data_IF_183095136852
#
_entry.id   IF_183095136852
#
_cell.length_a   1.000
_cell.length_b   1.000
_cell.length_c   1.000
_cell.angle_alpha   90.00
_cell.angle_beta   90.00
_cell.angle_gamma   90.00
#
_symmetry.space_group_name_H-M   'P 1'
#
loop_
_entity.id
_entity.type
_entity.pdbx_description
1 polymer ?
#
# COMPACT_ATOMS: atom_id res chain seq x y z
N UNK A 1 47.26 40.76 6.05
CA UNK A 1 46.70 40.03 7.45
C UNK A 1 45.48 39.16 7.14
N UNK A 2 44.49 39.61 6.73
CA UNK A 2 42.77 39.41 6.74
C UNK A 2 42.92 37.99 5.74
N UNK A 3 43.75 37.30 5.10
CA UNK A 3 43.95 35.92 3.78
C UNK A 3 43.91 34.74 4.50
N UNK A 4 44.94 35.04 5.32
CA UNK A 4 45.19 33.64 6.04
C UNK A 4 44.16 33.64 7.02
N UNK A 5 43.76 34.72 7.62
CA UNK A 5 42.60 34.35 8.87
C UNK A 5 41.11 33.53 8.10
N UNK A 6 40.70 34.30 7.06
CA UNK A 6 39.88 33.61 5.80
C UNK A 6 39.84 32.05 5.60
N UNK A 7 41.02 31.88 5.17
CA UNK A 7 41.42 30.65 4.86
C UNK A 7 41.50 29.19 5.78
N UNK A 8 42.24 29.90 7.17
CA UNK A 8 42.17 28.60 8.32
C UNK A 8 40.81 28.97 9.03
N UNK A 9 39.90 29.79 8.93
CA UNK A 9 38.72 30.08 9.03
C UNK A 9 37.71 28.94 8.21
N UNK A 10 37.91 29.03 6.96
CA UNK A 10 37.11 28.22 6.14
C UNK A 10 37.48 26.76 5.99
N UNK A 11 38.86 26.12 6.43
CA UNK A 11 39.42 25.43 7.09
C UNK A 11 39.02 24.12 8.38
N UNK A 12 39.47 25.32 9.20
CA UNK A 12 38.20 24.86 10.98
C UNK A 12 36.47 24.78 10.65
N UNK A 13 36.25 25.50 9.78
CA UNK A 13 34.49 25.34 9.86
C UNK A 13 34.13 24.06 8.76
N UNK A 14 35.04 23.50 8.00
CA UNK A 14 35.18 22.56 6.89
C UNK A 14 35.05 20.91 7.82
N UNK A 15 36.41 21.23 8.96
CA UNK A 15 36.69 19.88 9.22
C UNK A 15 36.14 19.85 10.93
N UNK A 16 35.33 21.08 11.06
CA UNK A 16 34.37 20.51 12.36
C UNK A 16 33.20 20.38 12.02
N UNK A 17 32.68 20.63 10.89
CA UNK A 17 31.42 20.28 10.04
C UNK A 17 31.47 18.72 9.79
N UNK A 18 32.53 18.56 9.17
CA UNK A 18 32.71 16.97 8.99
C UNK A 18 32.76 16.17 10.24
N UNK A 19 33.69 16.34 11.21
CA UNK A 19 33.99 15.61 12.14
C UNK A 19 32.50 15.64 13.18
N UNK A 20 31.54 16.54 13.36
CA UNK A 20 30.52 16.72 13.91
C UNK A 20 29.19 15.67 13.09
N UNK A 21 29.54 15.99 11.99
CA UNK A 21 28.68 14.84 11.27
C UNK A 21 28.73 13.28 11.93
N UNK A 22 30.39 13.36 11.42
CA UNK A 22 30.84 11.61 11.92
C UNK A 22 30.17 11.39 13.38
N UNK A 23 30.78 12.41 13.72
CA UNK A 23 30.31 12.12 16.02
C UNK A 23 28.65 12.07 15.74
N UNK A 24 27.74 12.58 15.44
CA UNK A 24 26.34 12.60 15.19
C UNK A 24 26.04 11.27 14.97
N UNK A 25 26.42 10.81 13.60
CA UNK A 25 26.42 9.81 13.12
C UNK A 25 26.33 8.57 13.87
N UNK A 26 27.76 8.45 14.33
CA UNK A 26 28.24 7.64 15.38
C UNK A 26 27.23 7.22 16.95
N UNK A 27 27.13 8.48 17.27
CA UNK A 27 26.29 8.81 18.16
C UNK A 27 24.59 8.12 18.18
N UNK A 28 24.27 8.25 16.76
CA UNK A 28 22.63 8.35 16.88
C UNK A 28 22.56 6.66 16.14
N UNK A 29 23.53 5.96 15.90
CA UNK A 29 23.76 4.45 15.80
C UNK A 29 23.56 3.86 17.10
N UNK A 30 24.53 4.07 17.70
CA UNK A 30 24.58 3.75 19.24
C UNK A 30 23.67 4.07 20.15
N UNK A 31 21.91 5.19 19.96
CA UNK A 31 21.36 5.49 21.07
C UNK A 31 20.18 4.78 20.29
N UNK A 32 20.27 4.70 18.96
CA UNK A 32 19.21 3.43 18.80
C UNK A 32 19.32 2.21 19.48
N UNK A 33 18.06 1.73 20.31
CA UNK A 33 17.92 0.73 21.00
C UNK A 33 17.43 -0.34 19.79
N UNK A 34 19.27 -0.90 19.68
CA UNK A 34 18.85 -2.51 18.81
C UNK A 34 17.62 -3.75 19.81
N UNK A 35 17.58 -3.21 20.97
CA UNK A 35 16.54 -4.14 21.95
C UNK A 35 15.14 -4.11 21.79
N UNK A 36 14.65 -5.24 20.24
CA UNK A 36 13.27 -5.08 20.68
C UNK A 36 13.06 -6.15 22.02
N UNK A 37 12.45 -5.73 22.77
CA UNK A 37 11.98 -6.77 23.73
C UNK A 37 11.03 -7.56 22.89
N UNK A 38 11.19 -9.17 23.30
CA UNK A 38 10.40 -9.86 22.67
C UNK A 38 9.18 -10.24 23.78
N UNK A 39 7.80 -9.77 23.37
CA UNK A 39 7.20 -9.87 23.99
C UNK A 39 6.65 -11.45 24.77
N UNK A 40 6.83 -11.23 26.55
CA UNK A 40 6.27 -13.03 27.13
C UNK A 40 4.75 -12.85 26.17
N UNK A 41 4.91 -14.46 25.44
CA UNK A 41 3.51 -14.28 24.94
C UNK A 41 2.91 -15.46 25.93
N UNK A 42 1.91 -14.92 26.91
CA UNK A 42 1.00 -15.03 27.56
C UNK A 42 -0.33 -15.69 26.97
N UNK A 43 -1.33 -16.67 27.77
CA UNK A 43 -2.59 -17.07 27.28
C UNK A 43 -3.60 -16.34 27.46
N UNK A 44 -4.69 -16.07 26.63
CA UNK A 44 -5.41 -14.87 26.53
C UNK A 44 -6.55 -14.86 28.36
N UNK A 45 -6.07 -16.18 28.64
CA UNK A 45 -6.96 -15.99 30.18
C UNK A 45 -6.12 -15.09 31.35
N UNK A 46 -4.89 -15.40 31.21
CA UNK A 46 -4.15 -14.35 32.01
C UNK A 46 -3.50 -13.28 31.60
N UNK A 47 -4.35 -12.48 30.84
CA UNK A 47 -4.01 -11.10 30.19
C UNK A 47 -5.34 -10.20 31.09
N UNK A 48 -5.11 -9.18 31.93
CA UNK A 48 -5.76 -8.13 32.40
C UNK A 48 -6.10 -7.58 31.57
N UNK A 49 -7.58 -7.00 32.32
CA UNK A 49 -9.31 -6.63 31.50
C UNK A 49 -8.87 -5.30 30.67
N UNK A 50 -7.65 -4.44 30.91
CA UNK A 50 -7.22 -3.20 29.95
C UNK A 50 -6.68 -3.83 28.61
N UNK A 51 -5.73 -5.17 28.57
CA UNK A 51 -5.05 -5.61 27.55
C UNK A 51 -6.11 -6.32 26.75
N UNK A 52 -6.78 -6.79 27.52
CA UNK A 52 -8.19 -7.64 26.48
C UNK A 52 -8.79 -6.37 26.02
N UNK A 53 -9.54 -5.63 26.52
CA UNK A 53 -9.88 -4.37 25.85
C UNK A 53 -9.28 -3.59 24.21
N UNK A 54 -7.66 -3.38 24.64
CA UNK A 54 -7.17 -3.26 23.42
C UNK A 54 -6.62 -4.46 22.35
N UNK A 55 -6.81 -5.89 23.29
CA UNK A 55 -7.29 -6.73 22.14
C UNK A 55 -8.30 -6.60 21.10
N UNK A 56 -9.65 -6.32 21.84
CA UNK A 56 -11.10 -6.43 20.58
C UNK A 56 -10.84 -5.95 19.91
N UNK A 57 -9.96 -4.49 19.13
CA UNK A 57 -10.12 -4.19 18.14
C UNK A 57 -9.89 -5.73 16.75
N UNK A 58 -8.65 -6.18 17.30
CA UNK A 58 -7.45 -6.70 16.56
C UNK A 58 -8.67 -8.18 16.08
N UNK A 59 -9.47 -8.79 17.12
CA UNK A 59 -9.83 -9.49 16.66
C UNK A 59 -10.94 -9.93 15.33
N UNK A 60 -10.97 -10.98 14.20
CA UNK A 60 -11.41 -10.88 13.41
C UNK A 60 -12.99 -10.60 13.66
N UNK A 61 -13.71 -10.14 12.44
CA UNK A 61 -14.84 -9.78 12.00
C UNK A 61 -15.61 -10.81 12.46
N UNK A 62 -15.45 -12.00 12.05
CA UNK A 62 -16.63 -13.19 12.38
C UNK A 62 -16.62 -13.62 13.86
N UNK A 63 -15.72 -13.10 14.88
CA UNK A 63 -15.75 -13.68 16.03
C UNK A 63 -16.65 -12.69 16.19
N UNK A 64 -16.40 -11.60 16.19
CA UNK A 64 -17.13 -10.29 16.89
C UNK A 64 -18.80 -10.50 16.45
N UNK A 65 -18.90 -10.96 15.54
CA UNK A 65 -20.15 -10.13 14.74
C UNK A 65 -20.41 -11.36 13.90
N UNK A 66 -21.71 -12.66 14.45
CA UNK A 66 -21.98 -13.60 13.83
C UNK A 66 -22.72 -13.43 12.21
N UNK A 67 -23.08 -12.27 11.82
CA UNK A 67 -22.90 -12.19 10.65
C UNK A 67 -21.95 -12.47 9.39
N UNK A 68 -20.64 -12.68 9.92
CA UNK A 68 -19.64 -12.66 8.44
C UNK A 68 -19.37 -14.04 9.21
N UNK A 69 -19.43 -14.73 7.64
CA UNK A 69 -19.31 -16.08 6.89
C UNK A 69 -17.37 -15.69 6.94
N UNK A 70 -17.57 -17.45 7.58
CA UNK A 70 -15.63 -17.54 7.05
C UNK A 70 -15.75 -17.97 5.42
N UNK A 71 -14.46 -17.56 5.04
CA UNK A 71 -14.54 -17.74 3.25
C UNK A 71 -13.28 -18.44 2.83
N UNK A 72 -12.79 -19.30 3.73
CA UNK A 72 -11.89 -20.36 3.56
C UNK A 72 -11.40 -20.66 2.49
N UNK A 73 -12.77 -21.31 1.87
CA UNK A 73 -12.70 -21.75 0.22
C UNK A 73 -12.18 -20.40 -0.26
N UNK A 74 -12.62 -19.52 -0.71
CA UNK A 74 -12.15 -18.38 -1.29
C UNK A 74 -10.42 -17.85 -1.37
N UNK A 75 -10.46 -18.04 0.16
CA UNK A 75 -8.69 -17.75 0.48
C UNK A 75 -7.93 -18.98 -0.25
N UNK A 76 -8.28 -20.21 -0.47
CA UNK A 76 -7.78 -21.08 -0.95
C UNK A 76 -7.59 -21.36 -2.62
N UNK A 77 -8.78 -20.73 -2.96
CA UNK A 77 -8.86 -20.59 -4.78
C UNK A 77 -7.95 -19.34 -5.53
N UNK A 78 -8.19 -18.32 -3.96
CA UNK A 78 -6.86 -16.98 -4.53
C UNK A 78 -5.39 -17.73 -4.65
N UNK A 79 -5.41 -18.25 -3.42
CA UNK A 79 -3.65 -19.22 -3.28
C UNK A 79 -3.39 -19.88 -4.29
N UNK A 80 -3.96 -20.13 -5.03
CA UNK A 80 -3.85 -21.25 -6.36
C UNK A 80 -3.92 -20.42 -7.32
N UNK A 81 -4.93 -18.93 -8.00
CA UNK A 81 -4.62 -18.70 -8.70
C UNK A 81 -3.61 -17.44 -8.85
N UNK A 82 -3.33 -17.12 -7.74
CA UNK A 82 -2.19 -15.79 -7.37
C UNK A 82 -0.86 -15.79 -8.37
N UNK A 83 -0.45 -16.71 -8.79
CA UNK A 83 1.13 -16.52 -9.61
C UNK A 83 0.39 -16.46 -10.92
N UNK A 84 -0.96 -16.64 -11.37
CA UNK A 84 -1.74 -16.16 -12.36
C UNK A 84 -2.38 -14.61 -12.80
N UNK A 85 -2.71 -14.09 -11.34
CA UNK A 85 -3.23 -12.69 -11.07
C UNK A 85 -1.95 -12.36 -10.83
N UNK A 86 -0.88 -12.43 -10.32
CA UNK A 86 0.44 -11.46 -10.52
C UNK A 86 0.59 -11.06 -11.39
N UNK A 87 0.80 -11.73 -12.36
CA UNK A 87 1.19 -11.32 -13.76
C UNK A 87 0.21 -10.70 -14.45
N UNK A 88 -0.99 -10.73 -14.25
CA UNK A 88 -2.38 -10.24 -15.25
C UNK A 88 -2.71 -9.00 -14.56
N UNK A 89 -2.48 -8.67 -13.14
CA UNK A 89 -2.24 -7.59 -12.57
C UNK A 89 -1.00 -6.83 -12.85
N UNK A 90 0.37 -6.93 -12.63
CA UNK A 90 1.37 -6.55 -13.09
C UNK A 90 1.20 -5.60 -14.60
N UNK A 91 0.63 -6.53 -15.71
CA UNK A 91 0.59 -5.98 -17.03
C UNK A 91 -0.41 -5.04 -17.36
N UNK A 92 -1.53 -5.52 -16.57
CA UNK A 92 -2.87 -4.03 -16.34
C UNK A 92 -2.24 -3.02 -15.77
N UNK A 93 -1.98 -2.85 -14.86
CA UNK A 93 -1.13 -2.06 -14.26
C UNK A 93 0.20 -0.80 -15.19
N UNK A 94 0.98 -1.67 -15.43
CA UNK A 94 1.41 -1.24 -16.80
C UNK A 94 0.70 -0.59 -18.00
N UNK A 95 0.22 -0.87 -18.54
CA UNK A 95 -0.74 -0.46 -19.27
C UNK A 95 -1.84 0.91 -18.45
N UNK A 96 -2.51 0.66 -17.79
CA UNK A 96 -2.85 1.87 -17.12
C UNK A 96 -1.83 3.07 -16.68
N UNK A 97 -0.44 2.69 -16.12
CA UNK A 97 0.46 3.77 -15.63
C UNK A 97 1.17 4.43 -16.83
N UNK A 98 1.29 3.50 -18.13
CA UNK A 98 1.45 4.44 -19.23
C UNK A 98 1.27 5.73 -19.74
N UNK A 99 -0.13 5.97 -19.44
CA UNK A 99 -0.27 6.62 -20.11
C UNK A 99 -0.40 8.44 -19.13
N UNK A 100 -0.78 7.66 -17.86
CA UNK A 100 -0.49 8.86 -16.79
C UNK A 100 0.57 9.38 -16.59
N UNK A 101 1.37 8.03 -16.62
CA UNK A 101 3.05 8.64 -16.76
C UNK A 101 3.40 10.02 -18.05
N UNK A 102 3.03 9.55 -18.83
CA UNK A 102 3.31 10.20 -20.41
C UNK A 102 2.19 11.56 -20.15
N UNK A 103 1.33 11.58 -19.23
CA UNK A 103 0.96 13.21 -18.74
C UNK A 103 1.50 14.00 -17.68
N UNK A 104 2.20 13.45 -16.81
CA UNK A 104 2.77 14.16 -15.75
C UNK A 104 4.20 14.02 -15.97
N UNK A 105 5.26 13.42 -17.18
CA UNK A 105 6.45 13.70 -17.52
C UNK A 105 6.68 15.12 -18.17
N UNK A 106 5.45 15.71 -18.70
CA UNK A 106 5.61 17.63 -18.98
C UNK A 106 5.58 18.29 -18.13
N UNK A 107 5.02 18.00 -16.69
CA UNK A 107 4.97 19.13 -15.57
C UNK A 107 5.86 19.09 -14.78
N UNK A 108 6.48 18.01 -14.81
CA UNK A 108 7.66 17.84 -13.95
C UNK A 108 8.92 17.44 -14.05
N UNK A 109 9.60 17.82 -15.62
CA UNK A 109 10.45 18.29 -16.72
C UNK A 109 11.30 16.40 -16.36
N UNK A 110 10.47 15.47 -16.08
CA UNK A 110 11.16 14.11 -16.25
C UNK A 110 11.38 13.34 -17.73
N UNK A 111 13.16 13.08 -17.94
CA UNK A 111 12.84 12.85 -18.96
C UNK A 111 12.17 11.65 -19.52
N UNK A 112 12.63 10.56 -18.36
CA UNK A 112 11.47 8.94 -18.78
C UNK A 112 11.14 8.18 -17.29
N UNK A 113 10.11 7.43 -17.09
CA UNK A 113 10.18 6.88 -15.83
C UNK A 113 9.75 5.34 -16.94
N UNK A 114 10.67 4.41 -16.07
CA UNK A 114 10.33 3.01 -16.47
C UNK A 114 10.04 2.33 -15.60
N UNK A 115 9.39 0.74 -16.02
CA UNK A 115 9.56 0.02 -14.08
C UNK A 115 10.19 -1.13 -14.94
N UNK A 116 11.56 -1.40 -14.20
CA UNK A 116 12.12 -2.22 -14.40
C UNK A 116 11.89 -3.85 -13.54
N UNK A 117 11.73 -3.45 -12.16
CA UNK A 117 10.67 -4.73 -11.78
C UNK A 117 9.36 -4.60 -11.28
N UNK A 118 8.55 -5.19 -11.89
CA UNK A 118 6.88 -4.76 -11.11
C UNK A 118 6.18 -6.57 -10.72
N UNK A 119 6.87 -6.81 -9.82
CA UNK A 119 5.41 -7.97 -9.13
C UNK A 119 4.97 -7.94 -7.62
N UNK A 120 3.78 -7.98 -7.55
CA UNK A 120 2.65 -7.72 -6.15
C UNK A 120 3.63 -8.87 -5.29
N UNK A 121 4.38 -9.98 -5.59
CA UNK A 121 4.91 -10.83 -4.59
C UNK A 121 4.06 -12.38 -4.59
N UNK A 122 4.45 -13.23 -3.40
CA UNK A 122 4.32 -14.58 -3.37
C UNK A 122 3.19 -14.73 -2.82
N UNK A 123 2.63 -13.95 -1.97
CA UNK A 123 1.70 -13.77 -0.62
C UNK A 123 0.43 -12.82 -0.85
N UNK A 124 -0.86 -13.83 -1.26
CA UNK A 124 -2.16 -13.38 -1.99
C UNK A 124 -2.73 -12.51 -0.52
N UNK A 125 -3.81 -12.04 -0.73
CA UNK A 125 -4.63 -11.30 -0.67
C UNK A 125 -5.48 -12.30 0.50
N UNK A 126 -6.14 -11.75 1.74
CA UNK A 126 -6.53 -12.65 2.57
C UNK A 126 -8.02 -11.83 3.32
N UNK A 127 -9.30 -12.75 2.91
CA UNK A 127 -10.30 -12.33 3.26
C UNK A 127 -10.57 -12.97 5.03
N UNK A 128 -10.94 -12.57 5.56
CA UNK A 128 -11.05 -12.33 7.20
C UNK A 128 -12.58 -13.18 7.43
N UNK A 129 -13.38 -12.35 6.13
CA UNK A 129 -14.72 -12.37 6.73
C UNK A 129 -15.40 -11.80 5.32
N UNK A 130 -17.06 -12.63 5.52
CA UNK A 130 -18.07 -12.07 3.85
C UNK A 130 -19.08 -11.81 4.99
N UNK A 131 -19.91 -10.11 4.39
CA UNK A 131 -20.98 -10.23 4.39
C UNK A 131 -22.00 -10.30 3.49
N UNK A 132 -23.46 -11.13 3.70
CA UNK A 132 -24.33 -10.70 2.73
C UNK A 132 -25.24 -10.77 2.67
N UNK A 133 -26.07 -9.53 1.88
CA UNK A 133 -27.47 -9.03 2.24
C UNK A 133 -28.26 -9.42 1.11
N UNK A 134 -29.29 -9.47 1.59
CA UNK A 134 -30.10 -9.11 0.16
C UNK A 134 -31.30 -8.32 0.85
N UNK A 135 -31.85 -7.15 -0.08
CA UNK A 135 -32.31 -6.51 -0.08
C UNK A 135 -33.77 -6.67 -0.49
N UNK A 136 -34.87 -6.13 -0.17
CA UNK A 136 -36.48 -6.32 -0.48
C UNK A 136 -36.40 -5.69 -2.06
N UNK A 137 -35.77 -4.62 -2.42
CA UNK A 137 -35.50 -4.28 -3.84
C UNK A 137 -34.68 -5.31 -4.79
N UNK A 138 -34.63 -6.37 -4.51
CA UNK A 138 -33.34 -7.38 -5.30
C UNK A 138 -32.39 -6.71 -5.39
N UNK A 139 -31.75 -6.39 -4.47
CA UNK A 139 -30.23 -5.85 -4.39
C UNK A 139 -29.72 -6.89 -3.66
N UNK A 140 -28.28 -7.34 -4.28
CA UNK A 140 -27.78 -8.28 -3.73
C UNK A 140 -26.14 -7.32 -2.94
N UNK A 141 -25.89 -7.30 -1.81
CA UNK A 141 -25.05 -6.49 -1.16
C UNK A 141 -23.91 -7.31 -0.18
N UNK A 142 -22.52 -7.46 -1.01
CA UNK A 142 -21.49 -8.32 -0.58
C UNK A 142 -20.42 -7.03 0.31
N UNK A 143 -19.99 -7.25 1.29
CA UNK A 143 -19.10 -6.78 2.41
C UNK A 143 -17.82 -7.87 2.89
N UNK A 144 -16.59 -7.78 1.82
CA UNK A 144 -15.68 -8.79 2.19
C UNK A 144 -14.54 -7.90 3.15
N UNK A 145 -14.13 -8.60 4.37
CA UNK A 145 -13.12 -8.02 5.02
C UNK A 145 -11.77 -8.62 4.32
N UNK A 146 -11.26 -7.32 3.91
CA UNK A 146 -9.87 -7.66 3.21
C UNK A 146 -8.35 -7.93 3.94
N UNK A 147 -7.47 -8.35 4.07
CA UNK A 147 -6.10 -7.72 4.52
C UNK A 147 -5.38 -8.69 3.56
N UNK A 148 -4.26 -7.81 2.83
CA UNK A 148 -3.35 -8.02 2.97
C UNK A 148 -1.69 -7.55 2.73
N UNK A 149 -1.05 -8.77 3.39
CA UNK A 149 0.28 -8.44 3.68
C UNK A 149 1.46 -9.17 3.00
N UNK A 150 1.62 -8.40 1.61
CA UNK A 150 1.87 -9.12 0.47
C UNK A 150 3.49 -8.12 0.52
N UNK A 151 4.83 -9.46 0.19
CA UNK A 151 6.07 -8.96 -0.50
C UNK A 151 6.66 -8.37 -1.44
N UNK A 152 5.67 -6.82 -1.76
CA UNK A 152 6.14 -6.72 -3.63
C UNK A 152 7.32 -6.36 -3.78
N UNK A 153 7.90 -6.14 -4.93
CA UNK A 153 9.05 -5.59 -5.32
C UNK A 153 9.03 -4.74 -6.98
N UNK A 154 8.12 -3.59 -6.67
CA UNK A 154 8.84 -2.79 -7.61
C UNK A 154 9.52 -1.82 -7.90
N UNK A 155 10.31 -2.27 -8.49
CA UNK A 155 11.39 -0.75 -8.89
C UNK A 155 10.93 0.21 -10.29
N UNK A 156 10.67 1.63 -9.43
CA UNK A 156 10.54 2.60 -10.70
C UNK A 156 11.54 3.11 -10.92
N UNK A 157 12.42 3.04 -12.27
CA UNK A 157 13.75 4.24 -12.90
C UNK A 157 13.19 5.57 -13.57
N UNK A 158 13.42 6.72 -12.17
CA UNK A 158 12.95 7.70 -13.11
C UNK A 158 14.38 8.42 -13.60
N UNK A 159 14.37 9.03 -15.16
CA UNK A 159 15.08 9.65 -15.51
C UNK A 159 15.49 11.01 -15.71
N UNK A 160 15.67 12.07 -15.17
CA UNK A 160 15.50 13.39 -15.08
C UNK A 160 17.04 14.30 -14.54
N UNK A 161 17.09 15.52 -16.16
CA UNK A 161 17.96 15.95 -15.82
C UNK A 161 19.72 15.52 -16.10
N UNK A 162 19.42 14.28 -16.87
CA UNK A 162 20.80 13.50 -16.78
C UNK A 162 21.24 12.40 -15.71
N UNK A 163 20.28 12.61 -14.50
CA UNK A 163 20.39 11.53 -13.24
C UNK A 163 19.38 10.69 -13.53
N UNK A 164 19.75 9.43 -13.08
CA UNK A 164 18.59 8.47 -13.16
C UNK A 164 18.77 7.91 -11.08
N UNK A 165 17.20 8.41 -11.22
CA UNK A 165 17.09 8.08 -9.35
C UNK A 165 16.21 6.28 -10.10
N UNK A 166 16.45 5.54 -8.90
CA UNK A 166 15.65 4.52 -8.42
C UNK A 166 14.82 4.72 -7.37
N UNK A 167 13.51 4.03 -7.32
CA UNK A 167 12.12 4.28 -6.42
C UNK A 167 11.86 2.47 -6.41
N UNK A 168 11.91 2.33 -5.37
CA UNK A 168 11.56 0.47 -4.93
C UNK A 168 10.46 0.82 -3.68
N UNK A 169 9.33 0.17 -4.14
CA UNK A 169 8.36 -0.16 -2.70
C UNK A 169 8.32 -1.49 -2.66
N UNK A 170 8.70 -1.59 -1.09
CA UNK A 170 8.79 -3.03 -0.40
C UNK A 170 7.42 -3.28 0.25
N UNK A 171 7.20 -4.06 1.29
CA UNK A 171 6.10 -4.60 2.29
C UNK A 171 5.24 -3.59 2.07
N UNK A 172 4.40 -4.07 1.58
CA UNK A 172 2.62 -3.72 0.88
C UNK A 172 1.81 -4.51 2.00
N UNK A 173 1.20 -3.47 2.90
CA UNK A 173 -0.06 -3.82 3.72
C UNK A 173 -0.80 -2.85 3.48
N UNK A 174 -1.84 -3.75 3.29
CA UNK A 174 -3.39 -3.43 2.74
C UNK A 174 -4.71 -3.56 3.38
N UNK A 175 -5.67 -2.86 4.46
CA UNK A 175 -6.22 -3.60 4.94
C UNK A 175 -7.80 -2.69 4.23
N UNK A 176 -8.74 -3.49 4.17
CA UNK A 176 -9.85 -2.66 3.54
C UNK A 176 -11.02 -3.49 2.94
N UNK A 177 -12.06 -2.83 3.71
CA UNK A 177 -13.81 -3.19 3.40
C UNK A 177 -14.37 -2.44 2.41
N UNK A 178 -14.56 -3.45 0.99
CA UNK A 178 -15.13 -2.46 0.05
C UNK A 178 -16.48 -3.54 0.12
N UNK A 179 -17.85 -2.67 0.20
CA UNK A 179 -19.17 -2.72 -0.51
C UNK A 179 -19.16 -3.07 -2.33
N UNK A 180 -19.69 -4.36 -2.23
CA UNK A 180 -19.66 -4.87 -3.79
C UNK A 180 -21.58 -5.03 -3.43
N UNK A 181 -22.32 -3.48 -3.92
CA UNK A 181 -23.82 -4.02 -4.61
C UNK A 181 -24.22 -4.00 -6.22
N UNK A 182 -25.20 -5.24 -6.30
CA UNK A 182 -25.37 -5.92 -7.45
C UNK A 182 -26.86 -5.26 -7.72
N UNK A 183 -26.97 -4.62 -8.28
CA UNK A 183 -28.51 -3.97 -8.77
C UNK A 183 -28.57 -3.21 -9.78
N UNK A 184 -30.28 -3.49 -10.16
CA UNK A 184 -31.31 -4.27 -9.76
C UNK A 184 -30.61 -5.59 -10.30
N UNK A 185 -31.08 -6.68 -9.39
CA UNK A 185 -30.96 -8.26 -10.10
C UNK A 185 -31.86 -8.70 -11.41
N UNK A 186 -31.57 -8.99 -12.42
CA UNK A 186 -32.22 -9.33 -13.23
C UNK A 186 -32.68 -10.87 -13.92
N UNK A 187 -33.58 -11.34 -14.34
CA UNK A 187 -33.49 -12.74 -14.87
C UNK A 187 -33.08 -13.04 -15.74
N UNK A 188 -31.72 -12.43 -16.51
CA UNK A 188 -30.93 -12.66 -17.88
C UNK A 188 -29.63 -13.06 -17.07
N UNK A 189 -28.75 -13.77 -17.40
CA UNK A 189 -27.59 -13.63 -17.46
C UNK A 189 -26.33 -12.15 -18.00
N UNK A 190 -25.77 -12.12 -16.54
CA UNK A 190 -25.13 -12.34 -15.38
C UNK A 190 -25.83 -12.16 -14.14
N UNK A 191 -27.36 -11.80 -14.27
CA UNK A 191 -28.15 -11.94 -13.37
C UNK A 191 -28.23 -10.37 -12.47
N UNK A 192 -27.82 -9.22 -12.82
CA UNK A 192 -27.30 -8.05 -12.46
C UNK A 192 -27.56 -7.62 -13.53
N UNK A 193 -28.10 -5.98 -13.23
CA UNK A 193 -27.77 -4.84 -14.62
C UNK A 193 -26.48 -4.02 -14.19
N UNK A 194 -26.14 -3.49 -12.11
CA UNK A 194 -25.02 -3.08 -12.46
C UNK A 194 -24.40 -3.31 -11.25
N UNK A 195 -22.92 -3.30 -11.27
CA UNK A 195 -21.72 -3.30 -10.27
C UNK A 195 -21.66 -2.14 -9.60
N UNK A 196 -22.00 -1.49 -8.43
CA UNK A 196 -21.23 -0.74 -7.62
C UNK A 196 -20.60 -0.77 -6.66
N UNK A 197 -19.31 -0.50 -5.95
CA UNK A 197 -18.47 -0.94 -5.45
C UNK A 197 -17.93 0.57 -4.81
N UNK A 198 -18.12 0.59 -3.16
CA UNK A 198 -17.71 1.74 -2.26
C UNK A 198 -17.11 1.48 -1.32
N UNK A 199 -16.42 1.66 -0.55
CA UNK A 199 -15.58 1.59 0.24
C UNK A 199 -16.40 1.58 1.35
N UNK A 200 -16.21 1.19 2.57
CA UNK A 200 -17.13 1.37 4.13
C UNK A 200 -16.45 2.50 4.87
N UNK A 201 -15.23 1.70 4.85
CA UNK A 201 -14.16 2.64 5.17
C UNK A 201 -13.15 2.91 4.72
N UNK A 202 -11.94 4.00 5.23
CA UNK A 202 -10.83 4.46 4.35
C UNK A 202 -9.88 3.27 4.71
N UNK A 203 -9.32 3.03 3.72
CA UNK A 203 -8.34 1.72 3.65
C UNK A 203 -7.19 2.22 4.34
N UNK A 204 -6.81 1.22 4.79
CA UNK A 204 -4.78 1.31 5.28
C UNK A 204 -4.18 0.56 4.60
N UNK A 205 -3.04 1.93 4.60
CA UNK A 205 -2.33 1.63 3.37
C UNK A 205 -1.11 1.81 3.81
N UNK A 206 -0.07 0.54 3.98
CA UNK A 206 1.23 1.01 4.51
C UNK A 206 2.26 0.26 3.11
N UNK A 207 3.54 0.97 3.26
CA UNK A 207 4.46 0.49 2.49
C UNK A 207 5.95 0.89 2.91
N UNK A 208 6.80 0.19 2.66
CA UNK A 208 7.76 0.58 2.32
C UNK A 208 8.75 0.96 0.96
N UNK A 209 9.10 2.38 1.35
CA UNK A 209 9.64 2.76 0.40
C UNK A 209 11.49 3.01 0.52
N UNK A 210 12.14 2.38 -0.32
CA UNK A 210 14.10 2.67 -0.68
C UNK A 210 13.79 3.66 -2.24
N UNK A 211 14.63 4.40 -1.52
CA UNK A 211 15.18 5.62 -2.58
C UNK A 211 16.66 5.29 -2.98
N UNK A 212 17.37 4.98 -4.07
CA UNK A 212 18.71 5.01 -4.16
C UNK A 212 19.14 3.98 -3.84
N UNK A 213 18.63 2.92 -3.07
CA UNK A 213 19.00 1.83 -1.97
C UNK A 213 18.77 2.32 -0.96
N UNK A 214 18.67 3.12 -0.31
CA UNK A 214 18.33 4.16 0.77
C UNK A 214 17.25 4.15 1.24
N UNK A 215 16.85 3.38 2.86
CA UNK A 215 15.55 3.49 3.14
C UNK A 215 15.07 5.46 3.58
N UNK A 216 13.86 4.85 2.93
CA UNK A 216 13.45 6.41 2.48
C UNK A 216 12.91 6.82 3.97
N UNK A 217 12.03 5.99 5.02
CA UNK A 217 11.67 5.67 6.53
C UNK A 217 12.85 6.96 7.43
N UNK A 218 13.90 7.02 6.85
CA UNK A 218 14.87 8.01 6.93
C UNK A 218 14.93 9.39 6.69
N UNK A 219 14.00 10.15 5.81
CA UNK A 219 13.95 11.24 5.72
C UNK A 219 12.60 11.84 6.09
N UNK A 220 12.74 12.72 7.06
CA UNK A 220 11.11 13.09 7.29
C UNK A 220 10.79 14.35 6.42
N UNK A 221 9.77 13.98 6.03
CA UNK A 221 8.73 15.18 5.14
C UNK A 221 8.49 14.26 3.52
N UNK A 222 8.98 13.44 3.57
CA UNK A 222 9.12 12.47 1.92
C UNK A 222 7.92 11.47 2.26
N UNK A 223 7.84 11.17 3.04
CA UNK A 223 6.64 10.58 3.49
C UNK A 223 5.28 10.82 3.65
N UNK A 224 5.06 12.27 4.20
CA UNK A 224 3.80 12.78 4.07
C UNK A 224 3.16 13.11 2.46
N UNK A 225 4.19 13.22 1.63
CA UNK A 225 3.33 13.75 0.47
C UNK A 225 3.23 11.98 -0.12
N UNK A 226 4.21 11.19 -0.06
CA UNK A 226 3.53 9.52 -0.86
C UNK A 226 2.86 9.36 -0.17
N UNK A 227 2.39 8.94 1.00
CA UNK A 227 0.84 8.23 1.29
C UNK A 227 -0.36 9.03 1.30
N UNK A 228 -0.17 10.60 1.00
CA UNK A 228 -1.35 10.99 0.32
C UNK A 228 -1.92 10.72 -1.15
N UNK A 229 -0.56 10.47 -1.84
CA UNK A 229 -0.79 10.25 -3.15
C UNK A 229 -1.31 8.96 -3.53
N UNK A 230 -1.16 7.54 -3.00
CA UNK A 230 -2.49 6.47 -3.17
C UNK A 230 -3.48 6.99 -2.46
N UNK A 231 -3.82 7.06 -1.75
CA UNK A 231 -5.25 7.94 -1.02
C UNK A 231 -6.06 9.11 -2.40
N UNK A 232 -5.49 9.74 -2.59
CA UNK A 232 -6.01 10.40 -3.72
C UNK A 232 -5.88 9.87 -5.22
N UNK A 233 -4.89 9.04 -5.23
CA UNK A 233 -5.12 7.95 -6.64
C UNK A 233 -6.33 6.95 -6.28
N UNK A 234 -6.32 6.53 -5.02
CA UNK A 234 -7.58 5.20 -4.86
C UNK A 234 -8.46 6.11 -4.91
N UNK A 235 -8.98 7.13 -4.62
CA UNK A 235 -10.28 7.80 -4.37
C UNK A 235 -11.05 8.19 -5.82
N UNK A 236 -9.33 8.69 -6.55
CA UNK A 236 -10.08 9.04 -8.20
C UNK A 236 -9.73 8.05 -9.37
N UNK A 237 -9.03 6.38 -8.79
CA UNK A 237 -8.96 5.81 -9.99
C UNK A 237 -10.23 5.01 -9.35
N UNK A 238 -10.82 4.46 -8.17
CA UNK A 238 -11.42 3.58 -7.80
C UNK A 238 -13.39 3.98 -8.71
N UNK A 239 -13.27 5.26 -9.12
CA UNK A 239 -14.73 5.82 -10.15
C UNK A 239 -13.81 4.75 -11.75
N UNK A 240 -12.99 5.36 -11.54
CA UNK A 240 -12.43 5.41 -12.75
C UNK A 240 -11.85 3.99 -13.83
N UNK A 241 -11.52 2.78 -13.00
CA UNK A 241 -11.26 1.64 -13.31
C UNK A 241 -12.54 0.56 -13.00
N UNK A 242 -12.98 0.70 -11.98
CA UNK A 242 -14.46 0.34 -12.45
C UNK A 242 -15.51 0.80 -13.48
N UNK A 243 -15.25 2.42 -13.76
CA UNK A 243 -15.99 2.65 -15.08
C UNK A 243 -15.69 2.12 -16.13
N UNK A 244 -14.74 1.30 -16.54
CA UNK A 244 -13.29 0.37 -17.60
C UNK A 244 -14.08 -0.51 -17.16
N UNK A 245 -14.24 -1.27 -15.94
CA UNK A 245 -14.25 -3.02 -16.00
C UNK A 245 -15.67 -3.16 -16.24
N UNK A 246 -16.75 -1.95 -15.63
CA UNK A 246 -18.17 -2.04 -16.24
C UNK A 246 -18.58 -2.23 -17.28
N UNK A 247 -17.54 -1.69 -18.11
CA UNK A 247 -18.03 -1.32 -19.54
C UNK A 247 -17.22 -2.34 -20.30
N UNK A 248 -16.33 -3.08 -19.82
CA UNK A 248 -15.75 -3.92 -20.53
C UNK A 248 -16.46 -5.54 -20.12
N UNK A 249 -17.41 -5.41 -19.28
CA UNK A 249 -18.32 -6.77 -18.59
C UNK A 249 -19.24 -6.60 -19.32
N UNK A 250 -20.17 -5.14 -19.88
CA UNK A 250 -21.37 -5.17 -20.43
C UNK A 250 -21.23 -5.11 -21.74
N UNK A 251 -20.16 -4.85 -22.45
CA UNK A 251 -19.61 -5.19 -23.91
C UNK A 251 -20.79 -3.69 -24.56
N UNK A 252 -20.29 -2.87 -24.24
CA UNK A 252 -20.47 -1.70 -25.31
C UNK A 252 -19.38 -0.37 -24.99
#
# INVERSE_FOLDING_TARGET
MGILSSILGLFGFGMGTSIGVVVGYFMFIYFQPTHVKDPAIRPLVEQDHKSLQRLLPEIPPWVKNPDYDRVDWLNKFIENMWPYLDKAICKTVRTIAKPIIAEQIPKYKIDSVEFEVLTLGTLPPTFHGMKVYITDEKELIMEPAMKWAGNPNIIIAVKAFGLRATVQVVDLQVFAAPRISLKPLVPTIPCFANIQVSLMEKPHVDFGLKLLGADTMSIPGLYRFIQVIPFTCLYSFFPLAFGQCVGSFLGE
#
